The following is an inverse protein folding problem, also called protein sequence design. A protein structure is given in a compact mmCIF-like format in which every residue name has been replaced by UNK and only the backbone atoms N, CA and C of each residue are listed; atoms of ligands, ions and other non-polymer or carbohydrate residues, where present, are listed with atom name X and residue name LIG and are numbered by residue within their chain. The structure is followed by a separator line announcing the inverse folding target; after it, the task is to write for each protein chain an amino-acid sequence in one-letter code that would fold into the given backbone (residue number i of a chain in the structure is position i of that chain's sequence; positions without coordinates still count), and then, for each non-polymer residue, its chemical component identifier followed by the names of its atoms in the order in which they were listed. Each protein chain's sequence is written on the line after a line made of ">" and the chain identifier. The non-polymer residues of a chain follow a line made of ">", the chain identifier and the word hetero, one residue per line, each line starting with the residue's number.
data_IF_163742744279
#
_entry.id   IF_163742744279
#
_cell.length_a   1.000
_cell.length_b   1.000
_cell.length_c   1.000
_cell.angle_alpha   90.00
_cell.angle_beta   90.00
_cell.angle_gamma   90.00
#
_symmetry.space_group_name_H-M   'P 1'
#
loop_
_entity.id
_entity.type
_entity.pdbx_description
1 polymer ?
#
# COMPACT_ATOMS: atom_id res chain seq x y z
N UNK A 1 1.39 0.54 -4.13
CA UNK A 1 1.44 -0.60 -3.60
C UNK A 1 -0.02 -0.98 -2.55
N UNK A 2 -0.97 0.10 -1.96
CA UNK A 2 -1.97 -0.54 -1.64
C UNK A 2 -2.35 -1.01 -0.48
N UNK A 3 -1.84 -0.84 0.41
CA UNK A 3 -1.44 -1.74 1.71
C UNK A 3 -2.62 -0.92 2.49
N UNK A 4 -3.38 -2.17 3.17
CA UNK A 4 -3.97 -1.25 4.31
C UNK A 4 -3.25 -0.73 5.60
N UNK A 5 -4.28 0.41 5.94
CA UNK A 5 -3.27 1.55 6.92
C UNK A 5 -2.69 0.45 7.98
N UNK A 6 -3.39 -0.74 8.79
CA UNK A 6 -2.87 -1.47 9.61
C UNK A 6 -1.46 -1.88 9.28
N UNK A 7 -1.49 -2.76 8.06
CA UNK A 7 -0.38 -3.41 7.32
C UNK A 7 0.72 -2.49 6.70
N UNK A 8 0.47 -1.00 7.01
CA UNK A 8 1.29 -0.16 6.32
C UNK A 8 2.30 0.57 7.41
N UNK A 9 1.40 0.60 8.64
CA UNK A 9 1.58 0.93 10.43
C UNK A 9 2.42 -0.35 11.22
N UNK A 10 2.07 -1.61 10.89
CA UNK A 10 2.63 -3.00 11.19
C UNK A 10 3.69 -3.11 10.50
N UNK A 11 4.42 -2.31 9.36
CA UNK A 11 5.18 -3.04 8.56
C UNK A 11 6.87 -2.38 9.20
N UNK A 12 7.86 -4.13 9.10
CA UNK A 12 8.53 -3.29 9.94
C UNK A 12 9.94 -3.40 8.97
N UNK A 13 11.54 -3.29 9.31
CA UNK A 13 12.48 -3.01 8.16
C UNK A 13 12.65 -4.33 7.80
N UNK A 14 12.76 -5.30 8.71
CA UNK A 14 12.92 -7.11 8.50
C UNK A 14 12.60 -7.58 7.38
N UNK A 15 11.34 -6.97 7.32
CA UNK A 15 10.25 -7.58 6.00
C UNK A 15 10.25 -6.97 4.56
N UNK A 16 11.25 -5.87 4.56
CA UNK A 16 11.44 -5.30 3.20
C UNK A 16 13.23 -5.80 2.69
N UNK A 17 12.96 -6.19 1.51
CA UNK A 17 14.51 -5.97 0.73
C UNK A 17 14.30 -5.11 0.09
N UNK A 18 14.74 -3.83 0.15
CA UNK A 18 15.14 -2.95 -0.44
C UNK A 18 16.63 -2.80 -1.92
N UNK A 19 17.03 -4.14 -1.87
CA UNK A 19 18.37 -4.40 -2.87
C UNK A 19 17.28 -5.30 -4.10
N UNK A 20 16.18 -6.63 -3.62
CA UNK A 20 15.61 -6.87 -4.43
C UNK A 20 14.36 -6.42 -5.21
N UNK A 21 14.07 -5.07 -4.23
CA UNK A 21 12.55 -4.43 -4.24
C UNK A 21 11.36 -5.34 -4.17
N UNK A 22 11.27 -6.09 -2.96
CA UNK A 22 10.05 -6.64 -2.46
C UNK A 22 9.55 -6.32 -1.13
N UNK A 23 8.53 -6.24 -0.72
CA UNK A 23 7.60 -6.34 0.32
C UNK A 23 6.82 -7.18 0.89
N UNK A 24 7.38 -7.96 1.88
CA UNK A 24 6.47 -9.11 2.42
C UNK A 24 5.77 -8.58 3.13
N UNK A 25 4.23 -8.31 3.17
CA UNK A 25 2.97 -8.19 4.02
C UNK A 25 2.64 -9.67 5.23
N UNK A 26 2.64 -9.73 6.09
CA UNK A 26 2.93 -10.91 7.14
C UNK A 26 1.93 -10.66 8.63
N UNK A 27 2.48 -9.34 8.54
CA UNK A 27 1.73 -8.62 9.99
C UNK A 27 0.69 -7.26 9.97
N UNK A 28 -0.09 -6.73 10.68
CA UNK A 28 -1.10 -5.87 11.01
C UNK A 28 -0.57 -4.88 12.18
N UNK A 29 -0.48 -3.93 12.54
CA UNK A 29 -0.67 -3.30 13.76
C UNK A 29 -2.33 -3.04 13.80
N UNK A 30 -2.39 -3.33 15.00
CA UNK A 30 -3.92 -3.19 15.80
C UNK A 30 -4.05 -2.91 17.07
N UNK A 31 -4.68 -1.66 17.39
CA UNK A 31 -5.20 -1.29 19.41
C UNK A 31 -6.07 -2.36 19.88
N UNK A 32 -5.51 -3.83 20.62
CA UNK A 32 -6.36 -4.42 21.04
C UNK A 32 -6.19 -4.12 22.53
N UNK A 33 -7.47 -4.03 23.08
CA UNK A 33 -7.22 -3.69 24.54
C UNK A 33 -6.70 -2.25 25.49
N UNK A 34 -6.58 -1.47 24.67
CA UNK A 34 -5.70 -0.07 24.64
C UNK A 34 -4.41 0.15 24.06
N UNK A 35 -3.50 -1.43 23.94
CA UNK A 35 -2.46 -1.30 23.43
C UNK A 35 -1.98 -1.59 22.08
N UNK A 36 -0.86 -1.57 21.51
CA UNK A 36 -1.14 -1.37 20.02
C UNK A 36 0.01 -3.06 20.21
N UNK A 37 -0.29 -4.18 19.34
CA UNK A 37 -0.16 -5.37 18.96
C UNK A 37 0.10 -5.28 17.47
N UNK A 38 1.49 -6.33 17.11
CA UNK A 38 1.27 -6.69 15.43
C UNK A 38 0.83 -8.19 16.12
N UNK A 39 -0.41 -8.08 14.92
CA UNK A 39 -1.31 -9.51 14.80
C UNK A 39 -1.21 -9.84 13.19
N UNK A 40 -0.86 -10.92 12.96
CA UNK A 40 -1.14 -12.37 11.66
C UNK A 40 -2.38 -11.43 11.16
N UNK A 41 -2.34 -11.73 9.90
CA UNK A 41 -3.55 -11.20 8.90
C UNK A 41 -4.51 -12.51 8.86
N UNK A 42 -6.07 -11.97 9.07
CA UNK A 42 -7.00 -12.93 9.47
C UNK A 42 -6.72 -14.01 8.57
N UNK A 43 -6.81 -13.62 7.48
CA UNK A 43 -6.41 -15.42 6.45
C UNK A 43 -5.17 -14.86 5.45
N UNK A 44 -5.01 -16.62 5.45
CA UNK A 44 -3.75 -16.65 4.73
C UNK A 44 -3.47 -15.56 2.97
N UNK A 45 -4.10 -15.77 2.45
CA UNK A 45 -4.30 -14.55 1.25
C UNK A 45 -3.44 -13.20 1.64
N UNK A 46 -4.22 -12.53 2.51
CA UNK A 46 -3.61 -11.09 3.07
C UNK A 46 -1.91 -11.52 3.30
N UNK A 47 -1.17 -12.72 3.71
CA UNK A 47 0.04 -13.03 3.55
C UNK A 47 0.52 -12.71 1.98
N UNK A 48 0.80 -11.77 1.78
CA UNK A 48 1.73 -11.82 0.10
C UNK A 48 3.19 -10.68 0.51
N UNK A 49 3.87 -11.06 -0.77
CA UNK A 49 5.28 -10.26 -1.08
C UNK A 49 4.30 -9.64 -2.78
N UNK A 50 4.95 -7.82 -2.42
CA UNK A 50 4.73 -7.39 -3.30
C UNK A 50 5.77 -6.61 -3.86
N UNK A 51 6.25 -6.46 -5.15
CA UNK A 51 6.94 -5.62 -5.69
C UNK A 51 6.80 -4.03 -5.57
N UNK A 52 8.31 -3.96 -4.85
CA UNK A 52 8.40 -2.15 -4.76
C UNK A 52 8.55 -1.80 -6.07
N UNK A 53 8.03 -0.19 -6.14
CA UNK A 53 8.63 0.38 -7.87
C UNK A 53 9.64 1.15 -6.74
N UNK A 54 10.40 1.11 -8.05
CA UNK A 54 12.19 2.41 -7.78
C UNK A 54 12.00 3.17 -6.63
N UNK A 55 11.23 4.15 -7.19
CA UNK A 55 10.24 5.43 -6.54
C UNK A 55 9.97 5.18 -5.11
N UNK A 56 9.23 4.08 -4.81
CA UNK A 56 9.16 3.42 -3.15
C UNK A 56 10.44 3.44 -2.41
N UNK A 57 11.40 2.13 -3.33
CA UNK A 57 12.34 1.82 -2.46
C UNK A 57 13.62 3.48 -2.16
N UNK A 58 13.42 4.03 -3.34
CA UNK A 58 13.97 6.06 -2.69
C UNK A 58 13.49 6.21 -2.08
N UNK A 59 12.23 6.27 -1.68
CA UNK A 59 11.80 7.11 -0.46
C UNK A 59 11.88 5.72 0.67
N UNK A 60 12.06 4.90 1.13
CA UNK A 60 11.82 4.16 1.73
C UNK A 60 13.63 4.26 2.86
N UNK A 61 14.26 4.27 1.53
CA UNK A 61 15.78 4.81 2.14
C UNK A 61 16.17 6.07 2.18
N UNK A 62 15.19 7.49 2.03
CA UNK A 62 15.46 8.19 2.42
C UNK A 62 14.50 8.66 4.05
N UNK A 63 13.78 7.49 4.06
CA UNK A 63 13.02 7.22 5.57
C UNK A 63 13.97 6.49 6.60
N UNK A 64 14.37 5.59 5.98
CA UNK A 64 15.58 5.10 6.93
C UNK A 64 16.74 6.08 7.46
N UNK A 65 17.22 6.60 6.73
CA UNK A 65 18.23 7.54 6.93
C UNK A 65 17.42 8.88 8.22
N UNK A 66 16.27 9.24 7.62
CA UNK A 66 15.82 10.18 8.60
C UNK A 66 15.26 9.38 9.89
N UNK A 67 14.56 8.13 9.99
CA UNK A 67 14.60 7.46 11.14
C UNK A 67 15.72 7.17 12.12
N UNK A 68 17.11 6.92 11.31
CA UNK A 68 18.37 6.39 11.75
C UNK A 68 18.93 8.36 12.19
N UNK A 69 18.85 8.93 12.34
CA UNK A 69 18.88 10.48 12.80
C UNK A 69 17.82 10.50 13.83
N UNK A 70 16.12 10.38 13.32
CA UNK A 70 15.64 10.64 14.97
C UNK A 70 15.90 9.91 16.41
N UNK A 71 16.34 8.34 15.94
CA UNK A 71 17.05 7.54 16.84
C UNK A 71 18.18 7.79 17.52
N UNK A 72 19.28 8.79 16.77
CA UNK A 72 19.91 9.32 17.60
C UNK A 72 19.75 10.40 18.27
N UNK A 73 19.01 11.01 17.79
CA UNK A 73 18.45 12.48 18.83
C UNK A 73 17.73 12.20 19.76
N UNK A 74 17.03 10.95 19.84
CA UNK A 74 16.02 10.48 20.43
C UNK A 74 17.26 9.75 21.76
N UNK A 75 18.09 8.90 21.75
CA UNK A 75 19.36 8.64 22.32
C UNK A 75 18.16 7.33 23.22
N UNK A 76 18.67 7.69 24.55
CA UNK A 76 17.50 5.85 25.23
C UNK A 76 16.32 6.50 25.18
N UNK A 77 15.78 7.14 25.00
CA UNK A 77 14.67 7.34 24.88
C UNK A 77 13.63 6.88 23.43
N UNK A 78 15.12 6.02 23.03
CA UNK A 78 14.50 5.39 21.40
C UNK A 78 13.88 3.81 21.80
N UNK A 79 12.79 3.49 21.62
CA UNK A 79 12.16 2.26 21.74
C UNK A 79 12.56 1.77 20.30
N UNK A 80 13.08 0.34 20.40
CA UNK A 80 13.34 -0.69 19.25
C UNK A 80 12.36 -1.11 18.76
N UNK A 81 11.27 -1.00 18.31
CA UNK A 81 10.21 -1.48 17.66
C UNK A 81 10.38 -2.47 16.38
N UNK A 82 11.54 -1.92 15.97
CA UNK A 82 11.95 -2.42 14.13
C UNK A 82 10.93 -2.10 13.44
N UNK A 83 9.60 -1.33 13.50
CA UNK A 83 8.68 -0.52 12.95
C UNK A 83 9.29 0.11 11.84
N UNK A 84 8.79 0.40 10.55
CA UNK A 84 9.12 1.29 9.56
C UNK A 84 8.35 2.97 9.66
N UNK A 85 7.68 2.78 10.28
CA UNK A 85 6.63 4.11 10.81
C UNK A 85 6.48 3.99 11.92
N UNK A 86 7.24 4.56 12.73
CA UNK A 86 7.20 5.16 13.68
C UNK A 86 6.91 6.63 14.40
N UNK A 87 6.42 6.96 15.78
CA UNK A 87 6.91 8.69 16.50
C UNK A 87 8.77 8.42 16.19
N UNK A 88 9.20 9.84 16.31
CA UNK A 88 10.17 10.28 16.75
C UNK A 88 11.06 9.99 17.82
N UNK A 89 10.10 8.23 18.60
CA UNK A 89 10.83 8.10 19.80
C UNK A 89 11.05 6.21 19.30
N UNK A 90 10.65 5.98 18.41
CA UNK A 90 10.49 4.84 18.16
C UNK A 90 9.30 3.97 18.07
N UNK A 91 8.22 4.44 18.25
CA UNK A 91 6.96 3.95 18.97
C UNK A 91 6.13 3.67 18.00
N UNK A 92 5.26 2.72 17.84
CA UNK A 92 3.71 2.55 16.95
C UNK A 92 3.20 4.13 16.81
N UNK A 93 2.68 4.40 15.49
CA UNK A 93 1.65 5.10 15.28
C UNK A 93 0.56 4.77 15.70
N UNK A 94 -0.12 5.98 16.00
CA UNK A 94 -1.78 5.81 16.01
C UNK A 94 -2.14 6.17 14.76
N UNK A 95 -3.08 4.58 14.35
CA UNK A 95 -3.98 4.81 13.07
C UNK A 95 -4.84 6.07 12.76
N UNK A 96 -5.69 6.09 14.13
CA UNK A 96 -6.38 7.57 13.95
C UNK A 96 -5.34 9.05 13.82
N UNK A 97 -4.53 9.05 14.45
CA UNK A 97 -3.62 10.43 14.69
C UNK A 97 -2.90 10.61 12.81
N UNK A 98 -2.87 9.03 12.06
CA UNK A 98 -2.17 8.86 11.03
C UNK A 98 -3.79 9.85 10.03
N UNK A 99 -4.76 9.41 10.45
CA UNK A 99 -6.16 9.73 9.64
C UNK A 99 -6.35 10.94 9.47
N UNK A 100 -6.13 11.19 10.75
CA UNK A 100 -6.36 12.98 11.11
C UNK A 100 -5.08 13.91 10.32
N UNK A 101 -4.26 13.25 10.49
CA UNK A 101 -3.02 13.80 9.69
C UNK A 101 -3.28 13.88 8.23
N UNK A 102 -3.71 12.55 7.77
CA UNK A 102 -3.85 12.25 6.47
C UNK A 102 -5.38 13.32 5.94
N UNK A 103 -6.49 14.07 6.47
CA UNK A 103 -7.73 15.00 6.67
C UNK A 103 -6.82 16.29 6.22
N UNK A 104 -5.98 16.61 6.80
CA UNK A 104 -5.14 17.59 7.21
C UNK A 104 -4.30 18.09 6.20
N UNK A 105 -3.72 17.29 5.22
CA UNK A 105 -3.25 16.95 3.70
C UNK A 105 -3.64 17.17 2.83
N UNK A 106 -5.24 16.70 3.31
CA UNK A 106 -6.07 17.08 2.08
C UNK A 106 -6.20 18.30 1.80
N UNK A 107 -6.91 18.70 2.96
CA UNK A 107 -7.11 20.05 3.00
C UNK A 107 -6.16 21.20 2.53
N UNK A 108 -4.81 21.05 3.35
CA UNK A 108 -4.01 22.30 2.76
C UNK A 108 -3.59 21.93 1.27
N UNK A 109 -4.33 20.71 0.59
CA UNK A 109 -3.78 20.45 -1.11
C UNK A 109 -5.35 20.84 -2.06
N UNK A 110 -6.27 21.53 -0.90
CA UNK A 110 -7.24 21.86 -1.62
C UNK A 110 -8.30 20.56 -2.52
N UNK A 111 -7.57 19.25 -1.56
CA UNK A 111 -8.45 18.36 -2.18
C UNK A 111 -9.30 17.77 -1.42
N UNK A 112 -10.91 17.15 -1.99
CA UNK A 112 -11.62 16.82 -1.23
C UNK A 112 -11.61 15.70 0.00
N UNK A 113 -12.46 15.50 0.91
CA UNK A 113 -12.16 14.76 2.14
C UNK A 113 -12.33 13.34 1.73
N UNK A 114 -11.04 12.49 1.77
CA UNK A 114 -11.22 10.82 1.67
C UNK A 114 -10.94 10.43 2.78
N UNK A 115 -11.07 9.54 3.26
CA UNK A 115 -10.54 7.99 4.13
C UNK A 115 -8.99 7.74 3.93
N UNK A 116 -8.14 7.37 4.68
CA UNK A 116 -7.09 6.98 4.58
C UNK A 116 -6.93 5.06 3.45
N UNK A 117 -7.97 4.97 3.57
CA UNK A 117 -7.91 3.26 2.51
C UNK A 117 -8.65 3.50 1.55
N UNK A 118 -8.77 5.03 0.44
CA UNK A 118 -9.27 5.70 -0.20
C UNK A 118 -8.46 5.15 -1.45
N UNK A 119 -6.66 5.43 -0.50
CA UNK A 119 -5.79 5.41 -1.19
C UNK A 119 -5.50 3.91 -1.98
N UNK A 120 -6.02 3.28 -1.41
CA UNK A 120 -5.80 1.76 -1.51
C UNK A 120 -7.21 1.63 -3.08
N UNK A 121 -7.97 2.15 -2.75
CA UNK A 121 -8.87 2.04 -4.17
C UNK A 121 -8.46 2.94 -5.35
N UNK A 122 -7.51 3.96 -5.14
CA UNK A 122 -6.75 4.62 -6.09
C UNK A 122 -5.57 3.73 -6.44
N UNK A 123 -4.80 3.13 -5.92
CA UNK A 123 -3.95 1.78 -6.48
C UNK A 123 -4.55 1.27 -7.09
N UNK A 124 -5.72 0.44 -7.54
CA UNK A 124 -6.12 -0.53 -7.48
C UNK A 124 -6.70 0.03 -9.16
N UNK A 125 -7.35 1.71 -9.18
CA UNK A 125 -7.80 2.24 -10.02
C UNK A 125 -6.60 1.80 -10.89
N UNK A 126 -5.37 3.10 -10.94
CA UNK A 126 -4.46 3.23 -11.97
C UNK A 126 -4.02 1.75 -12.44
N UNK A 127 -3.84 0.35 -11.51
CA UNK A 127 -3.64 -0.71 -12.06
C UNK A 127 -4.47 -0.83 -13.03
N UNK A 128 -5.64 -1.47 -12.88
CA UNK A 128 -6.69 -1.65 -13.96
C UNK A 128 -6.89 -0.63 -15.00
N UNK A 129 -6.66 0.97 -14.85
CA UNK A 129 -6.37 1.07 -16.17
C UNK A 129 -5.24 1.30 -17.03
N UNK A 130 -4.10 0.58 -15.99
CA UNK A 130 -2.76 0.61 -16.92
C UNK A 130 -2.96 -0.71 -17.64
N UNK A 131 -4.39 -1.44 -17.86
CA UNK A 131 -4.49 -2.96 -18.46
C UNK A 131 -4.23 -4.05 -17.06
N UNK A 132 -3.50 -4.03 -16.35
CA UNK A 132 -3.37 -4.80 -15.84
C UNK A 132 -4.36 -6.25 -14.88
N UNK A 133 -4.16 -7.33 -14.82
CA UNK A 133 -5.15 -7.87 -15.50
C UNK A 133 -6.07 -8.25 -13.83
N UNK A 134 -7.27 -8.36 -13.42
CA UNK A 134 -7.88 -8.26 -12.11
C UNK A 134 -7.34 -9.24 -11.11
N UNK A 135 -6.58 -10.47 -11.89
CA UNK A 135 -6.77 -11.37 -11.09
C UNK A 135 -5.22 -10.96 -10.03
N UNK A 136 -3.88 -10.00 -11.04
CA UNK A 136 -3.01 -9.37 -10.74
C UNK A 136 -3.20 -8.47 -9.98
N UNK A 137 -4.16 -7.91 -9.92
CA UNK A 137 -4.79 -6.81 -8.95
C UNK A 137 -5.16 -7.18 -7.81
N UNK A 138 -5.97 -8.40 -7.61
CA UNK A 138 -6.48 -8.89 -6.09
C UNK A 138 -5.45 -9.38 -5.48
N UNK A 139 -4.03 -9.87 -6.46
CA UNK A 139 -2.81 -10.30 -5.56
C UNK A 139 -2.16 -9.23 -4.75
N UNK A 140 -1.77 -8.26 -5.68
CA UNK A 140 -0.98 -7.21 -4.66
C UNK A 140 -1.66 -6.82 -4.03
N UNK A 141 -3.25 -6.64 -3.67
CA UNK A 141 -3.78 -5.74 -2.86
C UNK A 141 -4.14 -7.12 -1.74
N UNK A 142 -4.44 -8.25 -2.11
CA UNK A 142 -4.55 -9.08 -1.00
C UNK A 142 -6.08 -9.24 -0.85
N UNK A 143 -7.13 -9.08 -2.02
CA UNK A 143 -8.41 -9.27 -2.04
C UNK A 143 -8.81 -10.90 -2.02
N UNK A 144 -9.47 -11.28 -1.19
CA UNK A 144 -9.85 -12.32 -1.29
C UNK A 144 -11.10 -12.45 -2.89
N UNK A 145 -12.22 -11.45 -2.69
CA UNK A 145 -13.37 -11.78 -3.64
C UNK A 145 -13.18 -10.24 -4.54
N UNK A 146 -13.16 -11.11 -5.68
CA UNK A 146 -13.34 -10.21 -7.21
C UNK A 146 -14.08 -8.65 -6.76
N UNK A 147 -15.32 -8.69 -6.05
CA UNK A 147 -16.17 -7.74 -5.91
C UNK A 147 -15.70 -6.85 -5.53
N UNK A 148 -14.81 -6.85 -4.20
CA UNK A 148 -14.11 -6.05 -3.53
C UNK A 148 -12.96 -4.76 -4.61
N UNK A 149 -12.84 -5.52 -5.68
CA UNK A 149 -11.60 -4.84 -6.90
C UNK A 149 -13.14 -4.75 -8.12
N UNK A 150 -14.35 -4.78 -7.97
CA UNK A 150 -14.86 -4.73 -9.33
C UNK A 150 -16.00 -4.03 -9.20
N UNK A 151 -16.60 -4.27 -7.69
CA UNK A 151 -17.48 -2.76 -7.56
C UNK A 151 -17.74 -1.89 -7.06
N UNK A 152 -15.98 -1.18 -7.48
CA UNK A 152 -15.52 0.14 -8.07
C UNK A 152 -15.29 0.81 -9.23
N UNK A 153 -15.57 -0.12 -10.27
CA UNK A 153 -15.09 -0.25 -11.69
C UNK A 153 -16.29 0.03 -12.59
N UNK A 154 -17.50 -0.36 -12.19
CA UNK A 154 -18.95 0.15 -13.15
C UNK A 154 -18.65 0.96 -13.96
N UNK A 155 -17.98 1.82 -13.90
CA UNK A 155 -17.67 3.23 -15.10
C UNK A 155 -16.51 3.01 -15.81
N UNK A 156 -15.53 2.38 -15.54
CA UNK A 156 -14.28 2.21 -16.23
C UNK A 156 -14.45 0.86 -17.44
N UNK A 157 -15.33 -0.28 -16.74
CA UNK A 157 -15.65 -1.57 -17.57
C UNK A 157 -16.04 -1.12 -19.10
N UNK A 158 -16.31 -0.41 -20.09
CA UNK A 158 -16.52 0.20 -20.91
C UNK A 158 -15.54 0.36 -21.91
N UNK A 159 -14.43 1.20 -20.70
CA UNK A 159 -13.36 1.78 -21.95
C UNK A 159 -11.89 0.81 -21.93
N UNK A 160 -12.07 -0.21 -20.66
CA UNK A 160 -11.26 -2.09 -20.78
C UNK A 160 -11.89 -2.43 -22.28
N UNK A 161 -13.03 -3.36 -21.78
CA UNK A 161 -13.79 -3.69 -22.89
C UNK A 161 -13.58 -3.04 -24.76
N UNK A 162 -13.51 -1.52 -24.93
CA UNK A 162 -13.01 -1.31 -26.02
C UNK A 162 -11.32 -1.30 -26.50
N UNK A 163 -10.63 -0.93 -24.81
CA UNK A 163 -8.79 -1.57 -25.62
C UNK A 163 -8.75 -2.42 -25.15
N UNK A 164 -9.42 -3.61 -24.66
CA UNK A 164 -9.41 -5.02 -25.01
C UNK A 164 -9.57 -5.39 -26.81
N UNK A 165 -10.68 -4.62 -27.34
CA UNK A 165 -11.15 -5.24 -28.60
C UNK A 165 -10.07 -4.45 -29.41
N UNK A 166 -9.53 -3.30 -29.43
CA UNK A 166 -8.45 -2.55 -30.11
C UNK A 166 -7.18 -3.67 -30.18
N UNK A 167 -6.90 -4.02 -28.87
CA UNK A 167 -5.70 -5.06 -28.70
C UNK A 167 -5.57 -6.19 -29.51
N UNK A 168 -7.29 -6.83 -29.82
CA UNK A 168 -6.93 -7.83 -30.75
C UNK A 168 -6.96 -7.66 -31.93
N UNK A 169 -7.61 -6.49 -32.46
CA UNK A 169 -7.41 -6.30 -33.70
C UNK A 169 -6.33 -5.41 -34.44
N UNK A 170 -5.58 -5.00 -33.30
CA UNK A 170 -4.22 -4.87 -33.54
C UNK A 170 -3.23 -6.22 -33.69
N UNK A 171 -3.69 -7.25 -33.18
CA UNK A 171 -2.79 -8.66 -33.00
C UNK A 171 -3.47 -9.24 -34.95
N UNK A 172 -4.49 -9.18 -34.70
CA UNK A 172 -5.25 -9.69 -36.22
C UNK A 172 -4.72 -9.33 -37.62
N UNK A 173 -4.78 -7.74 -37.70
CA UNK A 173 -4.32 -6.73 -38.89
C UNK A 173 -2.76 -7.41 -38.44
N UNK A 174 -1.93 -7.56 -37.92
CA UNK A 174 -0.43 -7.54 -38.04
C UNK A 174 0.39 -8.95 -38.34
N UNK A 175 -1.02 -10.22 -38.49
CA UNK A 175 -1.02 -11.48 -39.25
C UNK A 175 -1.34 -11.78 -40.30
N UNK A 176 -1.65 -10.23 -41.03
CA UNK A 176 -1.95 -10.48 -42.62
C UNK A 176 -1.10 -9.38 -43.38
N UNK A 177 0.18 -9.30 -42.73
CA UNK A 177 1.28 -8.84 -43.49
C UNK A 177 2.66 -9.95 -42.97
#
# INVERSE_FOLDING_TARGET
>A
MGLRQGEALGLRWRDIDLEMGYLRINKQLQRINGAFQLVEPKTPRSRRTVALPASIVVALREHEDRQLNEKRVAGERWEDSDLVFTTDRGRPLDGTVVSHRFHRILDQAGLPQRRFHDLRYSCATLLLVQGVSPRVVMDVLGHSQIAQTMNTYTHVIPELRRDAANRMEALIADRER
#
